data_IF_427869475697
#
_entry.id   IF_427869475697
#
_cell.length_a   1.000
_cell.length_b   1.000
_cell.length_c   1.000
_cell.angle_alpha   90.00
_cell.angle_beta   90.00
_cell.angle_gamma   90.00
#
_symmetry.space_group_name_H-M   'P 1'
#
loop_
_entity.id
_entity.type
_entity.pdbx_description
1 polymer ?
#
# COMPACT_ATOMS: atom_id res chain seq x y z
N UNK A 1 1.68 -10.32 8.25
CA UNK A 1 2.36 -10.84 7.56
C UNK A 1 2.49 -9.70 6.67
N UNK A 2 3.59 -8.85 5.59
CA UNK A 2 3.39 -7.70 5.12
C UNK A 2 3.79 -8.64 4.19
N UNK A 3 2.85 -8.07 2.60
CA UNK A 3 3.20 -8.49 1.06
C UNK A 3 4.24 -7.43 0.79
N UNK A 4 4.87 -8.05 0.24
CA UNK A 4 6.34 -7.03 -0.04
C UNK A 4 6.21 -8.00 -1.69
N UNK A 5 6.09 -6.63 -2.83
CA UNK A 5 6.39 -6.72 -3.30
C UNK A 5 7.59 -6.14 -4.46
N UNK A 6 8.39 -6.82 -5.28
CA UNK A 6 9.66 -6.14 -5.70
C UNK A 6 9.65 -5.56 -6.47
N UNK A 7 9.29 -4.31 -6.65
CA UNK A 7 9.41 -2.82 -7.09
C UNK A 7 10.05 -1.66 -6.96
N UNK A 8 10.76 -1.90 -8.00
CA UNK A 8 12.15 -0.67 -8.32
C UNK A 8 11.18 0.89 -8.29
N UNK A 9 12.19 1.41 -7.53
CA UNK A 9 12.20 3.03 -7.12
C UNK A 9 11.75 3.76 -8.61
N UNK A 10 12.58 3.52 -9.80
CA UNK A 10 12.52 4.36 -10.97
C UNK A 10 10.89 3.44 -11.49
N UNK A 11 9.97 2.89 -11.51
CA UNK A 11 9.08 2.53 -11.65
C UNK A 11 7.60 2.48 -11.07
N UNK A 12 8.17 3.06 -9.34
CA UNK A 12 7.30 3.54 -8.30
C UNK A 12 7.21 4.72 -8.85
N UNK A 13 8.56 5.51 -9.52
CA UNK A 13 8.22 6.86 -9.65
C UNK A 13 7.57 7.48 -10.68
N UNK A 14 7.46 6.56 -11.48
CA UNK A 14 6.75 6.93 -13.00
C UNK A 14 5.40 6.38 -12.21
N UNK A 15 5.19 5.51 -12.14
CA UNK A 15 3.49 5.13 -11.68
C UNK A 15 3.09 6.41 -10.27
N UNK A 16 3.55 6.42 -9.82
CA UNK A 16 2.71 8.08 -9.00
C UNK A 16 2.86 9.14 -9.85
N UNK A 17 3.82 9.25 -10.38
CA UNK A 17 3.34 10.71 -11.96
C UNK A 17 2.65 10.26 -12.57
N UNK A 18 1.82 8.98 -12.94
CA UNK A 18 0.79 8.87 -13.70
C UNK A 18 -0.26 9.00 -13.06
N UNK A 19 -0.02 8.80 -11.65
CA UNK A 19 -1.54 8.62 -10.86
C UNK A 19 -1.98 9.82 -10.59
N UNK A 20 -0.84 11.30 -11.00
CA UNK A 20 -0.98 12.60 -10.99
C UNK A 20 -0.79 13.40 -9.53
N UNK A 21 0.06 12.25 -9.13
CA UNK A 21 1.12 13.09 -7.94
C UNK A 21 1.77 14.30 -8.34
N UNK A 22 2.00 15.31 -7.40
CA UNK A 22 3.55 16.35 -7.70
C UNK A 22 4.04 15.35 -6.82
N UNK A 23 5.52 16.72 -7.63
CA UNK A 23 6.40 15.89 -7.21
C UNK A 23 7.35 16.02 -5.66
N UNK A 24 6.68 16.44 -5.08
CA UNK A 24 6.74 16.96 -3.62
C UNK A 24 6.25 15.50 -2.98
N UNK A 25 4.79 14.97 -3.54
CA UNK A 25 4.42 14.23 -2.82
C UNK A 25 5.16 12.44 -3.26
N UNK A 26 5.36 12.47 -4.91
CA UNK A 26 6.46 11.56 -5.25
C UNK A 26 7.62 10.94 -4.43
N UNK A 27 8.24 12.36 -4.03
CA UNK A 27 9.10 12.23 -2.85
C UNK A 27 9.09 11.83 -1.91
N UNK A 28 7.55 12.20 -0.61
CA UNK A 28 7.48 11.90 0.29
C UNK A 28 7.42 9.87 0.10
N UNK A 29 7.08 9.33 -0.95
CA UNK A 29 6.34 8.46 -1.14
C UNK A 29 7.70 7.51 -0.99
N UNK A 30 8.51 8.51 -1.95
CA UNK A 30 9.63 7.26 -2.41
C UNK A 30 10.55 7.55 -1.06
N UNK A 31 10.88 8.53 -0.26
CA UNK A 31 11.00 8.61 0.93
C UNK A 31 11.23 7.78 1.89
N UNK A 32 9.48 7.19 1.74
CA UNK A 32 9.04 6.28 2.84
C UNK A 32 9.36 4.50 2.69
N UNK A 33 10.05 4.97 1.05
CA UNK A 33 10.06 3.25 0.62
C UNK A 33 11.51 2.85 0.90
N UNK A 34 12.20 4.06 0.40
CA UNK A 34 13.91 4.12 0.63
C UNK A 34 14.42 3.81 2.33
N UNK A 35 13.25 3.70 3.35
CA UNK A 35 13.49 3.77 4.83
C UNK A 35 13.17 2.62 5.16
N UNK A 36 12.04 1.80 4.77
CA UNK A 36 11.66 0.36 5.61
C UNK A 36 12.56 -1.16 4.64
N UNK A 37 13.49 -1.09 4.02
CA UNK A 37 13.93 -1.86 3.03
C UNK A 37 13.39 -2.25 1.54
N UNK A 38 14.36 -2.28 0.81
CA UNK A 38 13.60 -2.51 -0.93
C UNK A 38 12.50 -3.27 -1.01
N UNK A 39 11.78 -3.42 0.02
CA UNK A 39 10.46 -4.60 -0.20
C UNK A 39 9.31 -3.00 -0.07
N UNK A 40 8.37 -3.35 -0.67
CA UNK A 40 7.15 -2.28 -0.92
C UNK A 40 6.15 -2.58 0.07
N UNK A 41 5.84 -2.45 1.50
CA UNK A 41 4.44 -2.68 2.05
C UNK A 41 3.20 -1.94 1.39
N UNK A 42 3.17 -2.84 0.57
CA UNK A 42 1.60 -2.42 -0.46
C UNK A 42 0.77 -2.24 0.32
N UNK A 43 0.42 -2.79 1.36
CA UNK A 43 -0.49 -1.98 2.42
C UNK A 43 -0.14 -0.57 2.90
N UNK A 44 0.59 -0.34 3.53
CA UNK A 44 1.31 0.93 3.73
C UNK A 44 1.51 2.03 2.85
N UNK A 45 1.77 1.66 1.38
CA UNK A 45 2.17 2.33 0.14
C UNK A 45 -0.12 2.64 -0.42
N UNK A 46 -0.27 1.96 -0.30
CA UNK A 46 -1.93 1.89 -0.46
C UNK A 46 -2.76 3.41 -0.05
N UNK A 47 -2.44 3.09 1.73
CA UNK A 47 -3.42 4.17 2.42
C UNK A 47 -2.46 5.92 2.49
N UNK A 48 -0.88 5.89 2.19
CA UNK A 48 -0.61 6.87 2.08
C UNK A 48 -1.22 7.63 0.47
N UNK A 49 -1.05 6.75 -0.66
CA UNK A 49 -1.76 7.34 -1.94
C UNK A 49 -3.39 7.73 -1.96
N UNK A 50 -3.84 7.16 -1.28
CA UNK A 50 -5.36 7.16 -1.23
C UNK A 50 -5.33 8.81 -0.08
N UNK A 51 -4.60 8.70 0.89
CA UNK A 51 -4.69 10.01 1.53
C UNK A 51 -4.18 11.45 0.95
N UNK A 52 -3.31 11.09 -0.03
CA UNK A 52 -3.02 12.00 -1.08
C UNK A 52 -4.20 12.78 -1.98
N UNK A 53 -5.33 11.69 -1.94
CA UNK A 53 -6.15 12.49 -2.48
C UNK A 53 -6.13 11.13 -4.20
N UNK A 54 -5.94 10.02 -4.40
CA UNK A 54 -5.79 9.46 -5.22
C UNK A 54 -7.02 8.59 -5.30
N UNK A 55 -7.97 8.35 -5.97
CA UNK A 55 -8.78 7.52 -6.15
C UNK A 55 -8.40 5.87 -5.92
N UNK A 56 -9.13 5.10 -5.34
CA UNK A 56 -9.05 3.62 -5.03
C UNK A 56 -8.73 2.81 -6.43
N UNK A 57 -9.53 3.39 -7.16
CA UNK A 57 -9.99 2.69 -8.97
C UNK A 57 -8.47 2.61 -9.20
N UNK A 58 -8.15 3.66 -9.41
CA UNK A 58 -6.83 4.20 -9.61
C UNK A 58 -5.71 3.75 -9.40
N UNK A 59 -5.33 3.42 -7.87
CA UNK A 59 -4.26 2.55 -7.71
C UNK A 59 -4.75 0.96 -7.61
N UNK A 60 -6.09 0.57 -7.87
CA UNK A 60 -6.27 -0.70 -7.58
C UNK A 60 -5.79 -1.23 -9.72
N UNK A 61 -6.08 -0.37 -10.69
CA UNK A 61 -5.61 -0.73 -11.64
C UNK A 61 -4.19 -0.27 -11.47
N UNK A 62 -2.91 0.39 -10.81
CA UNK A 62 -1.87 0.70 -11.06
C UNK A 62 -1.34 -0.44 -10.48
N UNK A 63 -1.75 -1.26 -9.40
CA UNK A 63 -0.91 -2.47 -8.48
C UNK A 63 -1.21 -3.58 -9.61
N UNK A 64 -2.47 -3.48 -10.24
CA UNK A 64 -2.70 -4.72 -11.19
C UNK A 64 -1.63 -4.59 -12.53
N UNK A 65 -1.30 -3.25 -12.90
CA UNK A 65 -0.50 -3.08 -13.76
C UNK A 65 0.68 -3.70 -13.59
N UNK A 66 1.43 -3.23 -12.69
CA UNK A 66 2.51 -3.95 -12.20
C UNK A 66 2.73 -4.98 -12.22
N UNK A 67 1.29 -6.36 -12.08
CA UNK A 67 1.41 -7.59 -11.98
C UNK A 67 1.16 -7.93 -10.83
N UNK A 68 0.72 -7.37 -9.96
CA UNK A 68 -0.70 -7.75 -8.50
C UNK A 68 -1.78 -8.41 -9.09
N UNK A 69 -1.98 -9.85 -8.64
CA UNK A 69 -3.19 -10.62 -8.43
C UNK A 69 -4.03 -9.92 -8.17
N UNK A 70 -5.56 -10.18 -8.63
CA UNK A 70 -6.65 -9.72 -8.17
C UNK A 70 -6.79 -10.32 -6.95
N UNK A 71 -6.62 -11.64 -6.38
CA UNK A 71 -6.56 -12.12 -4.73
C UNK A 71 -5.77 -11.52 -3.94
N UNK A 72 -4.40 -10.92 -4.54
CA UNK A 72 -3.81 -10.06 -3.25
C UNK A 72 -4.07 -8.82 -3.36
N UNK A 73 -4.68 -8.03 -4.46
CA UNK A 73 -4.91 -6.78 -4.37
C UNK A 73 -6.53 -6.89 -3.23
N UNK A 74 -7.19 -7.77 -3.18
CA UNK A 74 -8.55 -7.85 -2.42
C UNK A 74 -8.22 -7.86 -1.30
N UNK A 75 -7.14 -8.47 -0.87
CA UNK A 75 -6.40 -9.00 0.73
C UNK A 75 -5.80 -7.39 1.31
N UNK A 76 -5.17 -7.18 0.34
CA UNK A 76 -4.55 -5.95 0.65
C UNK A 76 -5.47 -4.50 0.76
N UNK A 77 -6.20 -4.53 -0.32
CA UNK A 77 -7.66 -2.91 -0.24
C UNK A 77 -8.04 -3.40 1.20
N UNK A 78 -8.90 -4.70 1.29
CA UNK A 78 -9.27 -5.31 3.31
C UNK A 78 -8.53 -4.59 4.15
N UNK A 79 -7.11 -4.95 3.74
CA UNK A 79 -6.09 -4.86 5.38
C UNK A 79 -5.87 -2.97 5.39
N UNK A 80 -5.72 -2.48 3.95
CA UNK A 80 -5.82 -0.64 3.97
C UNK A 80 -7.30 -0.48 4.84
N UNK A 81 -8.60 -1.21 4.74
CA UNK A 81 -9.76 -1.01 5.27
C UNK A 81 -9.63 -0.85 7.04
N UNK A 82 -9.12 -2.25 7.30
CA UNK A 82 -8.71 -2.49 8.55
C UNK A 82 -8.06 -1.40 9.24
N UNK A 83 -6.84 -1.34 9.05
CA UNK A 83 -5.83 -0.22 9.47
C UNK A 83 -6.70 1.15 9.54
N UNK A 84 -7.40 1.50 8.31
CA UNK A 84 -8.30 3.15 8.38
C UNK A 84 -9.23 2.65 9.74
N UNK A 85 -9.80 1.91 10.15
CA UNK A 85 -10.80 2.00 11.04
C UNK A 85 -10.44 1.65 12.48
N UNK A 86 -8.94 1.72 12.34
CA UNK A 86 -7.99 1.23 13.51
C UNK A 86 -8.20 0.17 14.45
N UNK A 87 -8.10 -0.79 13.13
CA UNK A 87 -7.84 -2.40 13.51
C UNK A 87 -6.17 -2.70 13.44
N UNK A 88 -5.60 -2.16 13.87
CA UNK A 88 -4.24 -2.65 14.26
C UNK A 88 -3.99 -4.08 14.46
N UNK A 89 -3.54 -5.03 13.42
CA UNK A 89 -3.75 -6.16 13.68
C UNK A 89 -2.97 -6.84 14.84
N UNK A 90 -2.18 -6.27 15.78
CA UNK A 90 -1.48 -6.33 17.26
C UNK A 90 -3.06 -6.58 17.90
N UNK A 91 -4.11 -5.73 17.55
CA UNK A 91 -5.50 -6.00 18.46
C UNK A 91 -5.69 -7.53 18.20
N UNK A 92 -5.47 -8.32 17.28
CA UNK A 92 -6.41 -9.40 16.80
C UNK A 92 -6.19 -10.64 17.58
N UNK A 93 -4.35 -10.53 18.61
CA UNK A 93 -4.27 -11.66 19.05
C UNK A 93 -4.71 -12.63 20.64
N UNK A 94 -6.18 -11.44 21.15
CA UNK A 94 -6.69 -11.56 22.26
C UNK A 94 -7.96 -11.77 22.09
N UNK A 95 -7.99 -13.20 21.36
CA UNK A 95 -9.31 -13.58 21.35
C UNK A 95 -9.20 -14.97 21.58
N UNK A 96 -8.21 -15.71 22.12
CA UNK A 96 -8.10 -17.33 22.15
C UNK A 96 -8.67 -17.51 23.61
N UNK A 97 -9.72 -18.19 23.78
CA UNK A 97 -10.51 -18.99 24.68
C UNK A 97 -10.11 -19.05 26.16
N UNK A 98 -11.22 -18.75 26.11
CA UNK A 98 -11.26 -18.69 27.82
C UNK A 98 -11.58 -20.63 28.11
N UNK A 99 -10.73 -21.34 28.68
CA UNK A 99 -11.46 -22.75 29.51
C UNK A 99 -10.91 -22.55 30.97
#
# INVERSE_FOLDING_TARGET
>A
MAYAVGMEKVQLRVGLRELGLSENQVEEICAAFDKRSKHLDVVNFVSSVERLGVPRGKVYSFLKDEGVDDSVLITVFSRVDLKKAGMDEDKMQEVAFYD
#
